data_IF_060889223956
#
_entry.id   IF_060889223956
#
_cell.length_a   1.000
_cell.length_b   1.000
_cell.length_c   1.000
_cell.angle_alpha   90.00
_cell.angle_beta   90.00
_cell.angle_gamma   90.00
#
_symmetry.space_group_name_H-M   'P 1'
#
loop_
_entity.id
_entity.type
_entity.pdbx_description
1 polymer ?
#
# COMPACT_ATOMS: atom_id res chain seq x y z
N UNK A 1 8.98 -23.03 18.12
CA UNK A 1 9.25 -24.13 17.08
C UNK A 1 11.36 -23.71 16.88
N UNK A 2 11.83 -24.53 16.90
CA UNK A 2 13.23 -24.60 17.03
C UNK A 2 14.21 -23.99 15.24
N UNK A 3 14.27 -22.57 15.43
CA UNK A 3 14.85 -21.69 14.53
C UNK A 3 16.78 -22.34 13.89
N UNK A 4 16.94 -23.24 15.31
CA UNK A 4 18.43 -23.42 15.27
C UNK A 4 18.66 -24.87 14.14
N UNK A 5 17.51 -25.37 13.38
CA UNK A 5 17.77 -26.64 12.29
C UNK A 5 17.35 -25.58 10.98
N UNK A 6 17.80 -24.47 10.86
CA UNK A 6 17.51 -23.87 9.05
C UNK A 6 18.89 -23.64 8.84
N UNK A 7 19.60 -24.30 8.62
CA UNK A 7 20.93 -24.23 8.22
C UNK A 7 21.48 -23.25 6.76
N UNK A 8 20.31 -23.27 5.59
CA UNK A 8 20.43 -22.69 4.59
C UNK A 8 19.59 -21.52 5.11
N UNK A 9 18.59 -20.66 6.18
CA UNK A 9 17.94 -19.55 6.31
C UNK A 9 16.67 -19.73 5.77
N UNK A 10 16.37 -20.91 4.99
CA UNK A 10 15.09 -20.98 4.23
C UNK A 10 13.51 -20.33 5.02
N UNK A 11 13.66 -19.94 6.21
CA UNK A 11 12.52 -20.00 7.00
C UNK A 11 13.00 -18.88 8.12
N UNK A 12 14.40 -17.76 7.49
CA UNK A 12 14.63 -16.31 8.19
C UNK A 12 13.78 -15.24 7.63
N UNK A 13 13.44 -14.52 8.16
CA UNK A 13 12.37 -13.13 8.03
C UNK A 13 12.96 -12.44 6.74
N UNK A 14 12.67 -12.25 6.27
CA UNK A 14 12.79 -11.27 4.28
C UNK A 14 12.64 -10.18 4.87
N UNK A 15 13.60 -9.34 5.01
CA UNK A 15 13.51 -7.82 5.42
C UNK A 15 14.07 -6.95 4.27
N UNK A 16 12.94 -6.27 3.66
CA UNK A 16 12.87 -5.01 2.80
C UNK A 16 12.91 -3.74 3.32
N UNK A 17 14.05 -3.07 2.32
CA UNK A 17 13.58 -1.82 2.75
C UNK A 17 13.04 -0.62 1.14
N UNK A 18 12.46 0.34 1.59
CA UNK A 18 11.70 1.17 0.70
C UNK A 18 11.88 2.59 1.45
N UNK A 19 11.22 3.34 0.26
CA UNK A 19 11.34 5.06 0.86
C UNK A 19 12.86 5.56 1.02
N UNK A 20 12.75 6.76 1.08
CA UNK A 20 13.89 7.72 1.06
C UNK A 20 14.13 8.42 2.30
N UNK A 21 15.20 8.71 2.20
CA UNK A 21 15.78 9.27 3.56
C UNK A 21 15.49 11.11 3.27
N UNK A 22 15.62 11.59 1.86
CA UNK A 22 15.28 12.78 1.34
C UNK A 22 14.11 13.43 0.92
N UNK A 23 13.15 12.34 1.21
CA UNK A 23 11.89 12.78 0.39
C UNK A 23 10.90 11.97 1.27
N UNK A 24 9.87 13.25 1.94
CA UNK A 24 8.76 12.28 2.23
C UNK A 24 7.30 11.45 1.34
N UNK A 25 7.27 12.46 0.10
CA UNK A 25 6.77 11.42 -1.01
C UNK A 25 7.18 10.32 -0.92
N UNK A 26 8.23 9.86 -1.43
CA UNK A 26 8.79 8.79 -1.68
C UNK A 26 8.14 7.28 -0.18
N UNK A 27 8.07 7.76 0.76
CA UNK A 27 7.72 7.06 2.26
C UNK A 27 6.40 6.88 2.02
N UNK A 28 5.41 7.53 1.66
CA UNK A 28 4.01 7.71 1.13
C UNK A 28 3.75 7.06 0.13
N UNK A 29 4.56 7.33 -0.54
CA UNK A 29 4.20 6.07 -2.16
C UNK A 29 4.35 4.92 -1.83
N UNK A 30 5.42 4.51 -1.18
CA UNK A 30 5.90 3.10 -1.02
C UNK A 30 5.09 2.51 0.31
N UNK A 31 4.70 3.19 1.43
CA UNK A 31 3.74 3.18 2.41
C UNK A 31 2.10 2.49 1.63
N UNK A 32 1.80 3.88 1.00
CA UNK A 32 0.17 3.35 0.28
C UNK A 32 0.50 2.36 -0.56
N UNK A 33 1.57 1.82 -1.82
CA UNK A 33 1.53 0.60 -1.79
C UNK A 33 1.58 -0.85 -1.20
N UNK A 34 1.77 -0.89 -0.22
CA UNK A 34 2.14 -2.08 0.81
C UNK A 34 0.47 -1.72 1.92
N UNK A 35 -0.11 -0.39 1.81
CA UNK A 35 -1.48 -0.24 2.54
C UNK A 35 -2.53 -1.10 1.54
N UNK A 36 -2.34 -0.86 0.06
CA UNK A 36 -3.02 -1.33 -0.70
C UNK A 36 -2.65 -2.74 -1.80
N UNK A 37 -1.72 -3.13 -0.82
CA UNK A 37 -1.01 -4.28 -1.99
C UNK A 37 -1.85 -5.59 -1.74
N UNK A 38 -1.31 -6.63 -2.30
CA UNK A 38 -1.74 -8.10 -1.53
C UNK A 38 -1.92 -8.32 -0.27
N UNK A 39 -0.82 -7.95 0.52
CA UNK A 39 -0.16 -8.85 1.60
C UNK A 39 -0.66 -7.44 2.98
N UNK A 40 -1.73 -8.06 3.58
CA UNK A 40 -1.91 -6.97 4.56
C UNK A 40 -1.41 -7.24 5.48
N UNK A 41 -1.16 -5.31 5.61
CA UNK A 41 -0.41 -5.17 7.18
C UNK A 41 -1.35 -5.38 8.14
N UNK A 42 -0.06 -6.03 9.42
CA UNK A 42 -0.99 -5.60 10.65
C UNK A 42 -0.41 -5.09 11.94
N UNK A 43 0.67 -4.92 11.87
CA UNK A 43 1.37 -3.98 12.87
C UNK A 43 1.91 -2.81 12.24
N UNK A 44 1.53 -1.33 12.51
CA UNK A 44 2.76 -0.20 11.85
C UNK A 44 3.51 -0.23 13.50
N UNK A 45 4.75 -0.42 13.49
CA UNK A 45 5.42 0.73 14.38
C UNK A 45 6.78 1.97 13.65
N UNK A 46 6.33 2.71 14.51
CA UNK A 46 6.88 4.31 14.09
C UNK A 46 8.09 4.06 14.86
N UNK A 47 9.34 4.13 14.53
CA UNK A 47 10.70 4.55 14.75
C UNK A 47 11.16 5.63 14.73
N UNK A 48 11.62 6.63 15.83
CA UNK A 48 11.55 7.84 15.85
C UNK A 48 13.20 8.15 16.44
N UNK A 49 13.44 9.05 16.15
CA UNK A 49 14.83 9.45 16.46
C UNK A 49 14.56 11.11 16.27
N UNK A 50 14.54 11.69 17.38
CA UNK A 50 14.63 13.16 17.56
C UNK A 50 12.98 13.39 16.84
N UNK A 51 13.18 14.84 15.35
CA UNK A 51 12.25 14.79 14.72
C UNK A 51 12.14 14.08 13.17
N UNK A 52 12.50 12.73 13.20
CA UNK A 52 12.49 11.95 12.19
C UNK A 52 12.08 10.81 12.18
N UNK A 53 11.08 10.19 11.41
CA UNK A 53 10.32 8.91 11.63
C UNK A 53 10.89 7.90 10.58
N UNK A 54 10.76 6.52 10.73
CA UNK A 54 11.44 5.75 9.98
C UNK A 54 9.75 4.78 10.25
N UNK A 55 9.09 3.54 9.53
CA UNK A 55 8.48 2.98 9.81
C UNK A 55 8.79 1.75 9.71
N UNK A 56 8.31 0.27 10.56
CA UNK A 56 8.97 -1.03 10.20
C UNK A 56 7.06 -1.47 9.69
N UNK A 57 7.04 -2.49 8.99
CA UNK A 57 5.50 -2.86 8.84
C UNK A 57 5.72 -4.04 8.62
N UNK A 58 5.04 -4.95 9.42
CA UNK A 58 4.62 -6.89 9.86
C UNK A 58 3.50 -6.89 9.00
N UNK A 59 3.64 -7.87 8.37
CA UNK A 59 2.40 -8.41 7.57
C UNK A 59 2.05 -9.84 8.24
N UNK A 60 0.74 -10.55 7.34
CA UNK A 60 0.00 -11.36 7.73
C UNK A 60 1.41 -12.72 7.49
N UNK A 61 1.56 -13.48 8.57
CA UNK A 61 2.63 -14.81 9.03
C UNK A 61 4.30 -14.19 9.54
N UNK A 62 3.95 -12.38 9.36
CA UNK A 62 5.34 -11.86 10.35
C UNK A 62 7.10 -12.67 9.72
N UNK A 63 6.70 -13.61 8.45
CA UNK A 63 8.05 -13.80 7.98
C UNK A 63 8.33 -12.73 6.88
N UNK A 64 7.90 -11.49 6.68
CA UNK A 64 8.06 -10.37 5.79
C UNK A 64 7.77 -9.05 6.54
N UNK A 65 9.07 -8.67 6.55
CA UNK A 65 9.05 -7.19 7.45
C UNK A 65 9.38 -6.27 6.16
N UNK A 66 9.10 -4.85 5.77
CA UNK A 66 8.92 -4.13 5.09
C UNK A 66 9.85 -2.61 6.09
N UNK A 67 10.86 -2.06 5.63
CA UNK A 67 11.01 -0.71 6.61
C UNK A 67 10.87 0.29 5.52
N UNK A 68 9.97 1.30 5.89
CA UNK A 68 10.36 2.63 5.14
C UNK A 68 11.46 3.28 5.78
N UNK A 69 12.24 4.37 5.05
CA UNK A 69 12.99 4.57 5.29
C UNK A 69 12.90 6.13 5.85
N UNK A 70 13.80 7.08 6.89
CA UNK A 70 13.28 8.22 7.20
C UNK A 70 13.31 9.41 6.87
N UNK A 71 12.39 9.47 5.87
CA UNK A 71 12.14 10.39 4.88
C UNK A 71 10.95 11.32 5.32
N UNK A 72 10.18 10.78 6.78
CA UNK A 72 9.13 10.99 7.21
C UNK A 72 9.64 12.59 8.59
N UNK A 73 9.11 13.04 8.53
CA UNK A 73 9.45 14.11 10.09
C UNK A 73 8.38 14.71 10.24
N UNK A 74 8.87 15.55 11.50
CA UNK A 74 7.83 16.18 12.51
C UNK A 74 8.53 17.48 13.27
N UNK A 75 7.81 18.18 14.13
CA UNK A 75 8.08 19.16 15.05
C UNK A 75 8.13 20.43 14.47
N UNK A 76 7.90 20.65 12.97
CA UNK A 76 7.68 22.07 12.09
C UNK A 76 6.05 22.02 11.78
N UNK A 77 6.13 22.96 11.00
CA UNK A 77 4.56 22.87 10.09
C UNK A 77 5.26 22.73 8.21
N UNK A 78 5.10 21.96 7.57
CA UNK A 78 5.23 21.42 6.06
C UNK A 78 4.91 19.99 5.65
N UNK A 79 5.64 20.27 4.45
CA UNK A 79 4.62 18.78 3.86
C UNK A 79 5.41 17.19 4.68
N UNK A 80 6.63 18.07 5.70
CA UNK A 80 7.21 16.24 5.91
C UNK A 80 6.19 15.97 7.57
N UNK A 81 6.05 17.03 8.32
CA UNK A 81 4.82 16.35 9.17
C UNK A 81 3.46 16.52 8.68
N UNK A 82 2.83 16.91 7.99
CA UNK A 82 2.26 16.43 6.83
C UNK A 82 1.64 15.14 6.57
N UNK A 83 2.83 14.23 5.85
CA UNK A 83 3.38 13.40 5.28
C UNK A 83 3.02 11.91 6.62
N UNK A 84 3.60 12.72 7.79
CA UNK A 84 3.89 11.65 8.91
C UNK A 84 2.29 11.52 9.40
N UNK A 85 1.68 12.76 9.56
CA UNK A 85 0.35 13.03 10.12
C UNK A 85 -0.61 11.59 9.52
N UNK A 86 -0.28 11.89 7.64
CA UNK A 86 -1.37 10.98 6.84
C UNK A 86 -0.88 9.74 6.68
N UNK A 87 0.15 9.24 7.10
CA UNK A 87 0.42 7.59 6.95
C UNK A 87 -0.15 7.36 8.37
N UNK A 88 -0.51 7.90 9.34
CA UNK A 88 -0.72 7.85 10.85
C UNK A 88 -2.34 7.15 10.81
N UNK A 89 -3.00 8.03 9.88
CA UNK A 89 -4.33 8.48 9.60
C UNK A 89 -5.34 7.53 9.09
N UNK A 90 -4.00 7.26 7.69
CA UNK A 90 -4.38 6.34 6.86
C UNK A 90 -4.47 4.73 7.58
N UNK A 91 -3.18 4.30 8.38
CA UNK A 91 -3.24 2.97 9.42
C UNK A 91 -4.24 3.00 10.09
N UNK A 92 -4.62 3.80 11.05
CA UNK A 92 -5.85 3.91 11.61
C UNK A 92 -7.18 3.87 11.05
N UNK A 93 -7.53 4.65 9.99
CA UNK A 93 -8.63 3.60 9.15
C UNK A 93 -8.44 2.33 8.39
N UNK A 94 -7.19 2.08 8.26
CA UNK A 94 -7.14 0.25 7.39
C UNK A 94 -7.30 -0.28 9.21
N UNK A 95 -7.66 0.29 10.13
CA UNK A 95 -7.51 -0.55 11.64
C UNK A 95 -6.08 -1.73 11.55
N UNK A 96 -4.84 -0.82 11.17
CA UNK A 96 -3.79 -1.33 11.71
C UNK A 96 -3.25 -1.03 12.72
N UNK A 97 -2.76 -2.00 13.66
CA UNK A 97 -2.28 -2.09 14.83
C UNK A 97 -1.22 -0.74 14.98
N UNK A 98 -0.90 0.36 15.93
CA UNK A 98 0.54 1.65 15.73
C UNK A 98 0.73 1.34 16.83
N UNK A 99 2.14 0.99 17.00
CA UNK A 99 3.23 0.80 18.09
C UNK A 99 3.96 2.30 17.94
N UNK A 100 4.98 2.49 18.73
CA UNK A 100 5.85 4.00 18.53
C UNK A 100 7.12 3.01 19.39
N UNK A 101 8.25 3.53 19.05
CA UNK A 101 9.71 3.08 19.47
C UNK A 101 10.49 4.57 19.50
N UNK A 102 10.94 4.80 20.38
CA UNK A 102 11.81 6.06 20.45
C UNK A 102 13.18 5.68 20.09
N UNK A 103 14.00 5.42 19.00
CA UNK A 103 14.98 4.13 18.33
C UNK A 103 16.17 5.21 18.60
N UNK A 104 17.23 4.42 19.13
CA UNK A 104 18.71 5.20 19.06
C UNK A 104 19.17 5.72 17.57
N UNK A 105 19.98 6.38 17.98
CA UNK A 105 20.49 7.20 16.40
C UNK A 105 21.30 5.80 15.94
N UNK A 106 21.49 4.82 16.17
CA UNK A 106 22.92 3.79 15.50
C UNK A 106 21.50 2.55 15.05
N UNK A 107 21.19 2.84 15.44
CA UNK A 107 19.28 1.51 14.82
C UNK A 107 18.58 2.30 13.74
N UNK A 108 18.55 3.98 13.99
CA UNK A 108 17.85 4.44 12.65
C UNK A 108 19.24 4.65 11.49
N UNK A 109 20.78 4.60 12.25
CA UNK A 109 21.33 4.73 10.80
C UNK A 109 21.17 3.29 10.13
N UNK A 110 21.35 2.40 11.06
CA UNK A 110 21.08 0.75 9.86
C UNK A 110 19.97 0.82 9.45
N UNK A 111 19.01 1.24 9.85
CA UNK A 111 17.38 1.29 8.85
C UNK A 111 17.75 2.03 7.46
N UNK A 112 18.53 3.38 7.69
CA UNK A 112 18.48 4.36 6.72
C UNK A 112 19.64 3.68 5.69
N UNK A 113 20.42 3.07 6.28
CA UNK A 113 21.50 2.56 5.34
C UNK A 113 21.22 0.79 4.90
N UNK A 114 20.09 0.28 4.90
CA UNK A 114 19.68 -1.21 4.60
C UNK A 114 20.19 -2.01 5.10
N UNK A 115 21.02 -1.80 6.60
CA UNK A 115 21.64 -2.68 7.49
C UNK A 115 20.84 -3.78 8.71
N UNK A 116 19.60 -3.14 9.09
CA UNK A 116 18.68 -4.06 10.32
C UNK A 116 18.72 -5.40 10.24
N UNK A 117 19.28 -5.66 10.81
CA UNK A 117 19.27 -7.23 11.25
C UNK A 117 17.85 -8.15 11.95
N UNK A 118 17.76 -9.37 11.80
CA UNK A 118 16.74 -10.12 12.37
C UNK A 118 16.61 -9.32 13.89
N UNK A 119 17.75 -9.41 15.04
CA UNK A 119 17.93 -8.68 16.30
C UNK A 119 17.39 -7.62 16.63
N UNK A 120 17.51 -6.79 15.43
CA UNK A 120 17.27 -5.40 15.68
C UNK A 120 15.09 -5.09 15.15
N UNK A 121 14.97 -6.81 14.70
CA UNK A 121 13.68 -6.64 14.82
C UNK A 121 12.98 -6.62 15.72
N UNK A 122 13.77 -8.01 15.87
CA UNK A 122 13.16 -8.52 17.57
C UNK A 122 12.96 -7.26 18.46
N UNK A 123 14.05 -6.84 18.61
CA UNK A 123 14.30 -5.27 19.63
C UNK A 123 13.38 -4.64 19.32
N UNK A 124 13.07 -3.86 18.22
CA UNK A 124 12.01 -3.02 17.97
C UNK A 124 10.46 -3.97 18.65
N UNK A 125 9.85 -5.18 17.92
CA UNK A 125 8.84 -5.55 18.55
C UNK A 125 8.33 -5.44 19.83
N UNK A 126 10.04 -6.15 20.84
CA UNK A 126 9.90 -6.09 22.26
C UNK A 126 10.01 -4.72 22.91
N UNK A 127 10.40 -3.52 22.44
CA UNK A 127 10.54 -2.39 23.17
C UNK A 127 9.60 -1.59 22.74
N UNK A 128 8.84 -1.59 21.31
CA UNK A 128 7.48 -0.61 21.14
C UNK A 128 6.48 -0.88 21.62
N UNK A 129 5.41 0.25 21.90
CA UNK A 129 4.61 0.48 22.83
C UNK A 129 3.23 1.08 21.98
N UNK A 130 2.10 0.89 21.99
CA UNK A 130 0.49 0.92 21.64
C UNK A 130 0.30 2.33 22.47
N UNK A 131 1.26 3.36 22.35
CA UNK A 131 1.51 4.93 22.74
C UNK A 131 2.21 5.65 22.34
N UNK A 132 1.10 6.51 21.32
CA UNK A 132 1.24 8.18 20.26
C UNK A 132 1.99 8.79 21.16
N UNK A 133 3.32 9.78 20.60
CA UNK A 133 3.02 10.99 20.84
C UNK A 133 2.27 12.03 19.64
N UNK A 134 0.73 12.73 19.95
CA UNK A 134 0.10 12.95 19.71
C UNK A 134 0.68 14.39 19.32
N UNK A 135 1.27 15.02 19.49
CA UNK A 135 2.01 16.11 19.44
C UNK A 135 2.80 16.27 18.34
N UNK A 136 3.89 15.79 19.10
CA UNK A 136 5.30 15.30 18.31
C UNK A 136 5.06 14.84 16.68
N UNK A 137 3.99 14.26 16.64
CA UNK A 137 3.78 13.41 15.59
C UNK A 137 2.53 14.33 14.44
N UNK A 138 2.43 15.85 14.85
CA UNK A 138 1.91 16.72 14.65
C UNK A 138 0.24 15.55 13.73
N UNK A 139 -0.91 15.04 14.26
CA UNK A 139 -1.92 14.55 14.43
C UNK A 139 -2.93 15.49 13.95
N UNK A 140 -2.68 16.54 14.75
CA UNK A 140 -4.05 17.31 15.09
C UNK A 140 -3.85 18.26 13.43
N UNK A 141 -3.15 18.51 12.77
CA UNK A 141 -2.92 19.27 11.07
C UNK A 141 -3.22 18.72 10.02
N UNK A 142 -3.79 16.91 10.28
CA UNK A 142 -4.55 16.27 8.97
C UNK A 142 -5.74 16.42 9.13
N UNK A 143 -6.60 16.81 8.37
CA UNK A 143 -7.92 16.89 8.92
C UNK A 143 -8.69 15.41 7.53
N UNK A 144 -9.77 14.84 7.63
CA UNK A 144 -10.48 14.27 6.87
C UNK A 144 -10.32 14.52 5.29
N UNK A 145 -10.10 15.63 4.94
CA UNK A 145 -10.44 16.35 3.72
C UNK A 145 -8.97 15.86 2.66
N UNK A 146 -7.65 16.44 3.51
CA UNK A 146 -6.28 15.96 3.74
C UNK A 146 -6.27 14.20 2.83
N UNK A 147 -6.80 13.69 3.98
CA UNK A 147 -6.76 12.08 3.84
C UNK A 147 -7.51 12.08 2.47
N UNK A 148 -8.79 12.01 2.22
CA UNK A 148 -9.30 12.03 0.58
C UNK A 148 -8.50 12.05 -0.57
N UNK A 149 -7.99 13.63 -0.38
CA UNK A 149 -7.41 13.59 -1.55
C UNK A 149 -6.13 13.03 -1.89
N UNK A 150 -5.58 12.66 -0.71
CA UNK A 150 -4.47 11.88 -0.84
C UNK A 150 -4.01 10.40 -1.55
N UNK A 151 -5.62 9.78 -1.28
CA UNK A 151 -6.26 8.57 -1.84
C UNK A 151 -6.66 8.63 -3.30
N UNK A 152 -7.67 9.82 -3.82
CA UNK A 152 -8.03 10.16 -4.75
C UNK A 152 -6.31 10.44 -6.16
N UNK A 153 -5.41 10.98 -4.90
CA UNK A 153 -4.17 11.25 -5.88
C UNK A 153 -3.36 9.92 -6.39
N UNK A 154 -3.71 8.91 -5.28
CA UNK A 154 -3.02 7.52 -5.41
C UNK A 154 -3.43 6.96 -6.45
N UNK A 155 -4.98 6.51 -6.41
CA UNK A 155 -5.61 5.89 -7.24
C UNK A 155 -5.82 6.51 -8.76
N UNK A 156 -5.37 7.80 -9.09
CA UNK A 156 -5.00 8.66 -10.27
C UNK A 156 -3.79 7.92 -10.56
N UNK A 157 -2.80 8.16 -10.10
CA UNK A 157 -1.71 8.09 -10.51
C UNK A 157 -1.25 6.13 -10.61
N UNK A 158 -1.89 5.31 -9.94
CA UNK A 158 -1.79 4.20 -10.09
C UNK A 158 -3.46 3.72 -10.28
N UNK A 159 -3.96 3.20 -11.55
CA UNK A 159 -5.00 2.63 -11.66
C UNK A 159 -5.44 1.64 -11.05
N UNK A 160 -5.13 1.70 -9.91
CA UNK A 160 -5.95 0.77 -8.88
C UNK A 160 -7.44 1.03 -8.02
N UNK A 161 -8.02 0.11 -8.28
CA UNK A 161 -9.90 0.04 -7.44
C UNK A 161 -9.70 -0.14 -6.03
N UNK A 162 -9.82 -0.07 -5.22
CA UNK A 162 -9.55 -0.02 -3.96
C UNK A 162 -11.22 -1.13 -4.53
N UNK A 163 -10.89 -2.45 -3.95
CA UNK A 163 -12.40 -3.60 -4.00
C UNK A 163 -11.59 -4.04 -2.30
N UNK A 164 -12.49 -2.93 -1.60
CA UNK A 164 -12.81 -3.60 0.00
C UNK A 164 -14.15 -4.30 0.07
N UNK A 165 -13.94 -6.04 -0.64
CA UNK A 165 -14.90 -6.41 -0.45
C UNK A 165 -14.84 -7.24 0.60
N UNK A 166 -15.36 -7.33 1.32
CA UNK A 166 -15.37 -8.36 2.99
C UNK A 166 -15.63 -9.47 1.89
N UNK A 167 -15.17 -10.49 1.67
CA UNK A 167 -16.07 -12.16 1.28
C UNK A 167 -14.78 -13.41 1.85
N UNK A 168 -14.63 -14.09 2.85
CA UNK A 168 -13.95 -15.08 3.30
C UNK A 168 -13.53 -16.35 2.34
N UNK A 169 -13.38 -16.13 0.83
CA UNK A 169 -13.44 -17.45 0.53
C UNK A 169 -12.47 -17.22 -0.80
N UNK A 170 -11.57 -16.59 -1.19
CA UNK A 170 -10.59 -16.51 -2.00
C UNK A 170 -9.43 -15.64 -1.85
N UNK A 171 -7.97 -16.24 -1.78
CA UNK A 171 -7.16 -15.55 -1.47
C UNK A 171 -6.32 -15.61 -2.92
N UNK A 172 -6.60 -14.81 -3.84
CA UNK A 172 -5.88 -14.61 -4.71
C UNK A 172 -6.23 -12.80 -5.10
N UNK A 173 -5.51 -12.28 -5.06
CA UNK A 173 -5.14 -10.77 -5.16
C UNK A 173 -5.19 -11.10 -6.84
N UNK A 174 -5.45 -10.56 -7.67
CA UNK A 174 -5.24 -10.36 -9.25
C UNK A 174 -4.80 -8.93 -9.23
N UNK A 175 -3.66 -8.84 -9.67
CA UNK A 175 -3.34 -7.56 -9.86
C UNK A 175 -4.01 -7.06 -11.40
N UNK A 176 -5.16 -6.31 -11.79
CA UNK A 176 -5.76 -5.78 -12.41
C UNK A 176 -5.10 -4.99 -13.27
N UNK A 177 -4.53 -4.87 -14.07
CA UNK A 177 -3.96 -3.76 -14.84
C UNK A 177 -5.53 -3.35 -15.83
N UNK A 178 -5.86 -2.31 -15.45
CA UNK A 178 -7.14 -1.55 -15.70
C UNK A 178 -6.89 -0.83 -17.85
N UNK A 179 -4.86 -0.29 -17.47
CA UNK A 179 -4.98 0.19 -18.80
C UNK A 179 -4.94 -0.66 -20.20
N UNK A 180 -4.52 -1.67 -19.51
CA UNK A 180 -4.41 -3.24 -20.53
C UNK A 180 -5.63 -3.99 -20.93
N UNK A 181 -6.72 -3.56 -19.56
CA UNK A 181 -8.18 -4.18 -19.84
C UNK A 181 -8.89 -3.65 -20.82
N UNK A 182 -8.70 -2.15 -20.84
CA UNK A 182 -9.59 -1.00 -21.39
C UNK A 182 -9.25 -0.87 -22.85
N UNK A 183 -7.73 -0.99 -22.85
CA UNK A 183 -6.94 -1.09 -24.56
C UNK A 183 -7.91 -3.07 -25.27
N UNK A 184 -7.70 -3.67 -24.31
CA UNK A 184 -8.30 -5.12 -24.84
C UNK A 184 -9.93 -5.11 -25.21
N UNK A 185 -10.50 -4.47 -24.52
CA UNK A 185 -12.17 -3.89 -24.73
C UNK A 185 -12.40 -2.95 -25.61
N UNK A 186 -11.69 -1.60 -25.52
CA UNK A 186 -11.76 -1.51 -27.48
C UNK A 186 -11.11 -2.21 -28.54
N UNK A 187 -10.16 -2.38 -28.52
CA UNK A 187 -9.82 -3.78 -29.79
C UNK A 187 -11.27 -4.77 -29.55
N UNK A 188 -11.70 -4.85 -28.49
CA UNK A 188 -12.67 -6.38 -28.96
C UNK A 188 -14.30 -5.91 -29.35
N UNK A 189 -14.68 -4.14 -28.88
CA UNK A 189 -15.53 -3.72 -29.33
C UNK A 189 -15.28 -2.81 -31.09
N UNK A 190 -14.06 -2.45 -31.49
CA UNK A 190 -13.84 -2.53 -32.51
C UNK A 190 -13.32 -3.94 -33.50
N UNK A 191 -13.52 -4.75 -32.56
CA UNK A 191 -13.56 -6.20 -33.80
C UNK A 191 -14.78 -6.79 -33.78
N UNK A 192 -16.10 -6.38 -32.87
CA UNK A 192 -17.22 -6.41 -32.62
C UNK A 192 -18.27 -5.95 -34.11
N UNK A 193 -17.94 -4.50 -33.74
CA UNK A 193 -18.21 -3.64 -34.88
C UNK A 193 -18.03 -3.66 -36.46
N UNK A 194 -16.89 -4.38 -36.71
CA UNK A 194 -16.64 -5.05 -37.76
C UNK A 194 -16.83 -6.48 -37.91
N UNK A 195 -17.48 -7.26 -37.54
CA UNK A 195 -17.89 -7.98 -37.88
C UNK A 195 -19.48 -7.76 -37.96
N UNK A 196 -20.12 -6.94 -37.38
CA UNK A 196 -21.64 -6.63 -37.69
C UNK A 196 -22.24 -5.64 -38.71
N UNK A 197 -20.84 -5.15 -39.53
CA UNK A 197 -20.71 -4.47 -40.65
C UNK A 197 -20.71 -5.51 -41.65
N UNK A 198 -20.06 -6.59 -41.58
CA UNK A 198 -20.15 -7.60 -42.42
C UNK A 198 -20.60 -8.95 -42.48
N UNK A 199 -21.76 -8.84 -41.26
CA UNK A 199 -22.83 -9.75 -41.39
C UNK A 199 -24.18 -9.52 -41.53
N UNK A 200 -25.28 -9.77 -42.42
CA UNK A 200 -26.27 -9.10 -42.30
C UNK A 200 -27.22 -10.28 -42.13
N UNK A 201 -26.60 -10.95 -40.70
CA UNK A 201 -27.68 -12.09 -40.13
C UNK A 201 -28.48 -11.63 -39.20
N UNK A 202 -29.38 -11.74 -38.80
CA UNK A 202 -30.42 -11.15 -37.86
C UNK A 202 -30.08 -11.70 -36.56
N UNK A 203 -29.74 -12.93 -36.62
CA UNK A 203 -29.74 -13.66 -34.96
C UNK A 203 -28.30 -13.68 -34.68
N UNK A 204 -27.21 -12.87 -35.91
CA UNK A 204 -26.18 -13.05 -34.84
C UNK A 204 -25.96 -11.27 -34.48
N UNK A 205 -26.63 -10.46 -34.94
CA UNK A 205 -26.73 -9.15 -34.81
C UNK A 205 -27.61 -9.13 -33.14
N UNK A 206 -28.37 -9.55 -32.65
CA UNK A 206 -29.11 -9.29 -31.03
C UNK A 206 -28.07 -10.17 -30.09
N UNK A 207 -27.70 -11.12 -30.59
CA UNK A 207 -26.27 -11.58 -29.43
C UNK A 207 -24.77 -10.57 -29.69
N UNK A 208 -24.55 -9.94 -30.85
CA UNK A 208 -23.63 -8.82 -31.17
C UNK A 208 -23.62 -7.36 -30.37
N UNK A 209 -25.03 -7.64 -29.84
CA UNK A 209 -25.64 -6.29 -29.19
C UNK A 209 -25.95 -6.60 -27.95
N UNK A 210 -26.51 -7.81 -27.44
CA UNK A 210 -25.81 -8.04 -26.22
C UNK A 210 -24.54 -7.92 -25.30
N UNK A 211 -23.90 -8.48 -26.41
CA UNK A 211 -22.26 -8.44 -26.06
C UNK A 211 -21.78 -6.88 -25.89
N UNK A 212 -21.73 -6.03 -26.60
CA UNK A 212 -21.83 -4.82 -26.60
C UNK A 212 -22.17 -3.81 -25.55
N UNK A 213 -23.89 -4.37 -25.44
CA UNK A 213 -24.58 -4.03 -23.98
C UNK A 213 -23.38 -4.62 -22.72
N UNK A 214 -23.38 -5.63 -22.40
CA UNK A 214 -22.80 -6.17 -21.39
C UNK A 214 -20.92 -5.41 -21.30
N UNK A 215 -20.00 -5.42 -22.24
CA UNK A 215 -19.01 -4.76 -22.21
C UNK A 215 -19.26 -3.50 -21.79
N UNK A 216 -20.06 -2.63 -22.46
CA UNK A 216 -20.83 -1.27 -21.93
C UNK A 216 -21.10 -0.80 -20.55
N UNK A 217 -21.40 -2.36 -19.79
CA UNK A 217 -21.53 -2.04 -19.00
C UNK A 217 -20.75 -2.24 -17.68
N UNK A 218 -19.74 -2.93 -18.22
CA UNK A 218 -18.29 -2.99 -17.76
C UNK A 218 -17.13 -2.03 -17.87
N UNK A 219 -17.08 -2.00 -18.94
CA UNK A 219 -16.55 -0.34 -18.82
C UNK A 219 -17.21 1.05 -18.11
N UNK A 220 -18.49 0.72 -17.78
CA UNK A 220 -18.96 1.78 -16.34
C UNK A 220 -18.38 0.83 -15.42
N UNK A 221 -18.53 -0.19 -15.01
CA UNK A 221 -18.58 -0.25 -13.39
C UNK A 221 -17.02 -0.33 -13.17
N UNK A 222 -15.61 -0.13 -14.07
CA UNK A 222 -14.50 -0.35 -14.05
C UNK A 222 -13.71 1.11 -14.68
N UNK A 223 -14.85 2.11 -14.88
CA UNK A 223 -14.23 3.47 -15.54
C UNK A 223 -15.00 4.30 -14.62
N UNK A 224 -14.98 4.97 -13.31
CA UNK A 224 -15.39 5.95 -12.53
C UNK A 224 -13.82 6.15 -11.22
#
# INVERSE_FOLDING_TARGET
MILDNDPLGLYSIDIKYEGSTSATQYCIDDFMKHLYGSRKIVDMTILTCENYHALMLCFENQDYIVFIKSGLTSGYLGTGPNGTSLIIRLAEEAGITIKELNAAPSLFKRINSSLATVKDVEFIKKNSKESLDYDRLCLKNVNKEYVQQAKDSFKKNKDIIFVRAEDEKTKDSVEINLEKINKKIDLLIKKLDKIEINTNNSSLSSTLKEILSIVSSIKTVFGQ
#
